data_IF_949239889047
#
_entry.id   IF_949239889047
#
_cell.length_a   1.000
_cell.length_b   1.000
_cell.length_c   1.000
_cell.angle_alpha   90.00
_cell.angle_beta   90.00
_cell.angle_gamma   90.00
#
_symmetry.space_group_name_H-M   'P 1'
#
loop_
_entity.id
_entity.type
_entity.pdbx_description
1 polymer ?
#
# COMPACT_ATOMS: atom_id res chain seq x y z
N UNK A 1 -8.09 11.81 13.38
CA UNK A 1 -8.23 10.67 14.82
C UNK A 1 -7.61 9.48 14.13
N UNK A 2 -8.10 8.73 12.84
CA UNK A 2 -7.09 7.55 12.61
C UNK A 2 -5.99 7.37 12.25
N UNK A 3 -5.22 8.19 12.08
CA UNK A 3 -3.85 7.92 11.83
C UNK A 3 -3.32 8.46 12.99
N UNK A 4 -4.05 9.13 14.26
CA UNK A 4 -3.23 9.20 15.47
C UNK A 4 -3.59 7.72 16.22
N UNK A 5 -4.57 7.18 16.05
CA UNK A 5 -4.26 5.59 16.77
C UNK A 5 -3.98 4.57 15.90
N UNK A 6 -3.04 4.88 14.85
CA UNK A 6 -2.04 4.13 14.18
C UNK A 6 -0.70 4.35 15.21
N UNK A 7 -0.79 5.52 14.57
CA UNK A 7 0.69 5.99 15.52
C UNK A 7 1.10 5.51 17.08
N UNK A 8 0.31 5.69 17.96
CA UNK A 8 0.25 5.18 19.05
C UNK A 8 0.06 3.97 19.16
N UNK A 9 -0.92 3.34 19.24
CA UNK A 9 -0.93 1.68 19.16
C UNK A 9 -0.50 0.92 18.44
N UNK A 10 0.04 1.10 17.30
CA UNK A 10 1.30 0.30 16.51
C UNK A 10 2.42 0.46 17.47
N UNK A 11 3.42 1.08 17.72
CA UNK A 11 4.11 1.06 18.61
C UNK A 11 4.19 0.01 20.30
N UNK A 12 2.95 0.53 20.68
CA UNK A 12 2.78 -0.12 21.86
C UNK A 12 2.95 -1.46 21.43
N UNK A 13 1.70 -1.79 20.56
CA UNK A 13 1.58 -3.26 20.17
C UNK A 13 2.91 -4.37 19.57
N UNK A 14 4.13 -3.49 19.21
CA UNK A 14 5.39 -3.56 18.54
C UNK A 14 6.05 -4.09 19.82
N UNK A 15 6.15 -3.30 21.00
CA UNK A 15 6.76 -3.31 22.39
C UNK A 15 6.18 -4.46 23.01
N UNK A 16 4.53 -4.60 23.00
CA UNK A 16 4.02 -5.92 23.38
C UNK A 16 4.18 -7.22 23.02
N UNK A 17 4.48 -7.16 21.88
CA UNK A 17 4.99 -8.26 20.89
C UNK A 17 6.45 -8.81 21.49
N UNK A 18 7.16 -7.74 21.34
CA UNK A 18 8.71 -8.03 21.42
C UNK A 18 8.44 -8.54 23.40
N UNK A 19 8.41 -7.72 24.32
CA UNK A 19 7.73 -8.48 25.66
C UNK A 19 7.35 -9.44 25.90
N UNK A 20 5.90 -10.14 25.29
CA UNK A 20 5.74 -11.41 24.91
C UNK A 20 6.52 -12.51 24.73
N UNK A 21 7.26 -12.18 23.55
CA UNK A 21 8.74 -13.06 22.96
C UNK A 21 9.71 -13.62 24.23
N UNK A 22 9.92 -12.08 24.95
CA UNK A 22 10.91 -12.25 26.10
C UNK A 22 10.45 -13.17 26.73
N UNK A 23 9.18 -12.95 27.30
CA UNK A 23 8.53 -13.88 28.72
C UNK A 23 8.68 -15.24 28.41
N UNK A 24 8.36 -15.37 26.74
CA UNK A 24 7.88 -16.75 26.75
C UNK A 24 9.57 -17.77 25.97
N UNK A 25 10.67 -16.86 25.85
CA UNK A 25 11.96 -17.18 26.09
C UNK A 25 12.64 -17.59 26.84
N UNK A 26 12.21 -17.48 28.59
CA UNK A 26 12.29 -17.74 29.42
C UNK A 26 11.77 -19.11 30.01
N UNK A 27 10.65 -19.64 28.99
CA UNK A 27 10.42 -21.23 28.96
C UNK A 27 10.79 -22.28 28.43
N UNK A 28 10.64 -23.39 29.53
CA UNK A 28 10.95 -24.52 29.02
C UNK A 28 10.94 -24.95 28.11
N UNK A 29 9.83 -25.33 27.19
CA UNK A 29 9.37 -25.35 26.21
C UNK A 29 9.45 -24.03 24.59
N UNK A 30 10.55 -23.47 24.66
CA UNK A 30 11.01 -22.32 23.59
C UNK A 30 10.74 -22.76 22.47
N UNK A 31 11.42 -23.62 21.76
CA UNK A 31 11.16 -23.79 20.58
C UNK A 31 10.22 -23.77 20.15
N UNK A 32 9.00 -24.56 21.11
CA UNK A 32 7.65 -24.48 20.35
C UNK A 32 6.70 -22.97 20.27
N UNK A 33 7.11 -21.57 20.77
CA UNK A 33 6.81 -20.96 20.32
C UNK A 33 7.49 -19.95 19.47
N UNK A 34 8.20 -20.45 19.03
CA UNK A 34 8.66 -19.98 17.49
C UNK A 34 7.99 -20.38 16.53
N UNK A 35 6.91 -21.04 16.33
CA UNK A 35 6.29 -21.59 15.74
C UNK A 35 5.15 -20.85 14.62
N UNK A 36 4.28 -20.38 16.32
CA UNK A 36 3.16 -19.31 15.49
C UNK A 36 3.27 -17.97 15.24
N UNK A 37 5.03 -17.07 15.07
CA UNK A 37 4.83 -16.20 14.25
C UNK A 37 5.54 -16.80 13.17
N UNK A 38 6.20 -17.73 12.90
CA UNK A 38 6.57 -18.59 11.63
C UNK A 38 5.31 -18.90 10.54
N UNK A 39 4.25 -19.38 11.27
CA UNK A 39 3.16 -19.62 10.73
C UNK A 39 2.51 -17.58 10.29
N UNK A 40 2.18 -17.33 11.22
CA UNK A 40 2.42 -15.52 10.77
C UNK A 40 2.89 -15.46 9.61
N UNK A 41 3.94 -15.28 9.51
CA UNK A 41 5.23 -14.83 8.79
C UNK A 41 4.31 -15.62 6.90
N UNK A 42 4.24 -17.05 7.19
CA UNK A 42 3.60 -17.83 5.79
C UNK A 42 2.59 -17.26 5.46
N UNK A 43 1.79 -16.94 6.62
CA UNK A 43 0.78 -16.64 5.91
C UNK A 43 0.28 -15.45 5.13
N UNK A 44 1.20 -14.45 5.82
CA UNK A 44 1.56 -12.54 5.39
C UNK A 44 2.17 -13.00 3.98
N UNK A 45 3.07 -13.86 3.61
CA UNK A 45 3.46 -14.57 2.15
C UNK A 45 2.51 -15.21 1.38
N UNK A 46 1.52 -15.85 1.74
CA UNK A 46 0.94 -16.49 1.25
C UNK A 46 -0.12 -15.35 0.51
N UNK A 47 -0.85 -14.88 1.71
CA UNK A 47 -1.64 -13.31 0.99
C UNK A 47 -1.09 -12.34 -0.08
N UNK A 48 0.45 -12.17 0.54
CA UNK A 48 0.90 -11.19 -0.60
C UNK A 48 1.25 -11.66 -2.00
N UNK A 49 0.75 -13.12 -2.36
CA UNK A 49 0.22 -13.48 -3.65
C UNK A 49 -0.73 -13.64 -4.12
N UNK A 50 -1.98 -12.93 -3.48
CA UNK A 50 -3.42 -13.45 -3.69
C UNK A 50 -4.04 -12.17 -2.94
N UNK A 51 -3.57 -10.83 -3.65
CA UNK A 51 -3.72 -9.17 -3.29
C UNK A 51 -5.19 -9.50 -3.42
N UNK A 52 -6.04 -9.95 -4.36
CA UNK A 52 -7.42 -10.36 -4.28
C UNK A 52 -8.01 -10.53 -3.16
N UNK A 53 -7.72 -11.71 -2.96
CA UNK A 53 -7.93 -12.51 -1.74
C UNK A 53 -7.97 -11.55 -0.38
N UNK A 54 -6.49 -11.46 -0.05
CA UNK A 54 -5.97 -10.60 0.87
C UNK A 54 -7.28 -9.01 1.09
N UNK A 55 -7.61 -8.37 -0.11
CA UNK A 55 -8.29 -7.23 0.42
C UNK A 55 -9.92 -7.78 0.44
N UNK A 56 -10.50 -8.57 0.05
CA UNK A 56 -11.53 -9.48 0.59
C UNK A 56 -11.90 -10.21 2.07
N UNK A 57 -10.38 -9.92 2.50
CA UNK A 57 -10.37 -10.35 4.20
C UNK A 57 -10.46 -9.33 5.17
N UNK A 58 -9.86 -8.34 4.35
CA UNK A 58 -9.21 -7.66 5.15
C UNK A 58 -9.53 -5.66 4.42
N UNK A 59 -10.67 -5.69 3.98
CA UNK A 59 -11.26 -4.39 3.46
C UNK A 59 -11.31 -3.16 3.92
N UNK A 60 -10.37 -3.20 4.47
CA UNK A 60 -10.32 -2.06 5.79
C UNK A 60 -9.54 -1.02 5.63
N UNK A 61 -9.49 0.60 5.86
CA UNK A 61 -8.75 0.75 5.40
C UNK A 61 -7.73 1.23 6.52
N UNK A 62 -7.77 0.83 7.61
CA UNK A 62 -6.70 0.48 8.62
C UNK A 62 -5.42 -0.95 8.16
N UNK A 63 -6.01 -1.65 8.12
CA UNK A 63 -5.44 -3.23 7.18
C UNK A 63 -4.52 -2.16 5.97
N UNK A 64 -4.92 -2.03 5.73
CA UNK A 64 -3.76 -1.22 4.09
C UNK A 64 -2.47 -0.27 4.91
N UNK A 65 -2.76 0.43 5.96
CA UNK A 65 -2.06 1.50 6.52
C UNK A 65 -0.90 0.13 7.43
N UNK A 66 -1.17 -0.48 7.84
CA UNK A 66 -0.46 -1.70 8.53
C UNK A 66 0.00 -2.75 7.89
N UNK A 67 -0.49 -3.13 7.19
CA UNK A 67 -0.18 -3.85 6.17
C UNK A 67 1.76 -4.16 6.09
N UNK A 68 2.25 -3.26 5.75
CA UNK A 68 3.23 -3.21 5.43
C UNK A 68 4.13 -3.40 6.73
N UNK A 69 3.63 -3.31 7.60
CA UNK A 69 4.41 -3.18 9.38
C UNK A 69 3.84 -4.79 9.68
N UNK A 70 3.01 -5.01 9.23
CA UNK A 70 2.71 -6.50 10.06
C UNK A 70 3.66 -7.44 10.13
N UNK A 71 4.72 -7.78 9.49
CA UNK A 71 6.00 -8.66 9.60
C UNK A 71 7.21 -7.93 10.78
N UNK A 72 7.05 -7.16 11.09
CA UNK A 72 7.50 -6.79 12.26
C UNK A 72 7.03 -7.48 13.69
N UNK A 73 5.59 -7.52 13.71
CA UNK A 73 4.88 -8.58 15.17
C UNK A 73 5.69 -9.37 15.30
N UNK A 74 5.78 -10.89 13.81
CA UNK A 74 6.23 -11.72 14.37
C UNK A 74 7.81 -11.97 14.53
N UNK A 75 8.74 -10.53 14.25
CA UNK A 75 10.12 -10.41 14.02
C UNK A 75 10.35 -10.10 15.33
N UNK A 76 9.90 -8.86 16.25
CA UNK A 76 9.95 -8.69 17.33
C UNK A 76 9.90 -9.36 17.97
N UNK A 77 9.05 -10.43 18.48
CA UNK A 77 8.35 -11.44 19.10
C UNK A 77 9.47 -12.46 19.30
N UNK A 78 10.13 -12.98 18.08
CA UNK A 78 11.06 -13.92 17.74
C UNK A 78 12.32 -13.47 18.28
N UNK A 79 12.42 -12.14 17.93
CA UNK A 79 13.64 -11.00 18.97
C UNK A 79 13.92 -11.28 19.78
N UNK A 80 12.42 -11.06 20.88
CA UNK A 80 12.01 -11.23 22.12
C UNK A 80 12.62 -12.15 22.67
N UNK A 81 12.29 -13.47 22.10
CA UNK A 81 12.94 -14.67 22.90
C UNK A 81 14.19 -15.06 22.58
N UNK A 82 14.72 -14.44 20.99
CA UNK A 82 15.96 -14.52 21.05
C UNK A 82 17.04 -13.83 21.96
N UNK A 83 16.63 -12.50 22.76
CA UNK A 83 17.11 -12.10 23.82
C UNK A 83 17.53 -12.83 25.32
N UNK A 84 15.86 -12.90 25.46
CA UNK A 84 15.95 -13.85 26.84
C UNK A 84 17.12 -15.48 26.60
N UNK A 85 16.59 -16.13 25.66
CA UNK A 85 17.29 -17.25 25.03
C UNK A 85 18.93 -17.25 25.65
N UNK A 86 19.69 -17.86 27.34
CA UNK A 86 20.84 -18.04 27.78
C UNK A 86 21.74 -17.52 27.07
N UNK A 87 21.78 -16.12 26.67
CA UNK A 87 22.52 -15.45 25.96
C UNK A 87 23.06 -14.68 27.05
N UNK A 88 24.47 -14.22 26.88
CA UNK A 88 25.42 -13.08 27.05
C UNK A 88 24.98 -11.92 27.03
N UNK A 89 24.80 -10.99 28.56
CA UNK A 89 24.55 -9.98 28.65
C UNK A 89 24.65 -8.97 26.67
N UNK A 90 25.59 -8.79 26.23
CA UNK A 90 25.88 -8.56 24.92
C UNK A 90 24.83 -8.36 24.08
N UNK A 91 24.75 -9.95 23.88
CA UNK A 91 23.63 -10.33 22.52
C UNK A 91 22.66 -10.14 23.13
N UNK A 92 21.56 -10.12 24.27
CA UNK A 92 20.61 -9.26 24.74
C UNK A 92 20.61 -8.03 24.12
N UNK A 93 20.92 -7.09 24.60
CA UNK A 93 21.12 -5.34 24.63
C UNK A 93 21.60 -5.60 23.06
N UNK A 94 21.97 -6.46 22.49
CA UNK A 94 21.96 -5.88 20.67
C UNK A 94 20.95 -6.28 20.31
N UNK A 95 20.03 -7.58 20.49
CA UNK A 95 18.62 -7.81 20.54
C UNK A 95 17.35 -7.00 20.32
N UNK A 96 18.09 -6.49 21.38
CA UNK A 96 16.33 -5.08 22.09
C UNK A 96 16.94 -3.99 21.42
N UNK A 97 17.89 -3.85 21.21
CA UNK A 97 18.31 -2.36 20.36
C UNK A 97 18.45 -2.57 18.46
N UNK A 98 18.22 -3.70 18.55
CA UNK A 98 17.61 -4.03 16.95
C UNK A 98 15.95 -3.94 17.01
N UNK A 99 15.62 -4.21 17.88
CA UNK A 99 13.80 -4.38 17.77
C UNK A 99 13.72 -2.93 17.90
N UNK A 100 14.24 -2.14 19.31
CA UNK A 100 14.13 -0.29 19.87
C UNK A 100 14.44 0.45 18.39
N UNK A 101 15.00 0.18 17.37
CA UNK A 101 15.63 0.59 15.83
C UNK A 101 14.57 0.04 15.23
N UNK A 102 13.81 -0.79 15.20
CA UNK A 102 12.80 -1.23 14.15
C UNK A 102 11.62 -0.39 15.12
N UNK A 103 10.97 -0.06 15.50
CA UNK A 103 10.25 0.84 16.51
C UNK A 103 10.28 2.37 16.44
N UNK A 104 11.69 2.76 16.18
CA UNK A 104 12.18 3.80 15.74
C UNK A 104 12.09 4.15 14.65
N UNK A 105 12.53 2.96 13.34
CA UNK A 105 12.58 3.35 12.03
C UNK A 105 10.58 3.54 11.39
N UNK A 106 10.14 2.31 12.30
CA UNK A 106 8.84 2.10 12.37
C UNK A 106 7.97 4.56 12.49
N UNK A 107 8.29 4.82 13.75
CA UNK A 107 7.83 6.13 14.30
C UNK A 107 8.49 7.33 13.19
N UNK A 108 9.46 6.88 12.62
CA UNK A 108 10.44 7.62 11.77
C UNK A 108 9.47 8.05 10.32
N UNK A 109 9.16 7.00 9.65
CA UNK A 109 8.11 6.65 9.01
C UNK A 109 7.17 7.32 9.16
N UNK A 110 6.19 6.63 10.35
CA UNK A 110 4.89 7.77 10.82
C UNK A 110 5.19 9.23 10.87
N UNK A 111 5.88 9.78 11.34
CA UNK A 111 6.14 11.00 11.27
C UNK A 111 6.41 12.10 10.22
N UNK A 112 6.80 11.18 9.52
CA UNK A 112 7.31 11.53 7.42
C UNK A 112 6.00 11.95 7.34
N UNK A 113 4.81 10.94 7.12
CA UNK A 113 3.42 10.81 6.94
C UNK A 113 2.90 11.82 7.25
N UNK A 114 3.22 12.07 8.78
CA UNK A 114 2.12 13.15 8.96
C UNK A 114 2.84 14.55 9.12
N UNK A 115 3.86 14.98 9.00
CA UNK A 115 4.66 16.07 8.88
C UNK A 115 4.77 16.59 7.28
N UNK A 116 4.62 15.47 6.31
CA UNK A 116 4.69 15.89 5.21
C UNK A 116 3.50 16.96 4.85
N UNK A 117 3.74 17.91 3.97
CA UNK A 117 3.20 19.13 3.68
C UNK A 117 2.68 19.04 2.19
N UNK A 118 1.30 18.35 2.79
CA UNK A 118 0.41 17.68 1.61
C UNK A 118 -0.25 19.34 0.63
N UNK A 119 0.29 19.89 1.16
CA UNK A 119 -0.40 21.44 0.62
C UNK A 119 0.70 21.92 -0.95
N UNK A 120 1.94 21.66 -0.66
CA UNK A 120 2.75 21.27 -1.71
C UNK A 120 2.37 21.00 -2.66
N UNK A 121 1.30 19.73 -2.63
CA UNK A 121 1.34 19.31 -3.84
C UNK A 121 0.67 20.20 -4.95
N UNK A 122 0.71 20.32 -6.27
CA UNK A 122 0.38 21.00 -7.39
C UNK A 122 -0.20 20.62 -8.29
N UNK A 123 -0.84 19.07 -8.29
CA UNK A 123 -0.97 18.36 -9.41
C UNK A 123 -1.56 19.06 -10.48
N UNK A 124 -1.36 19.27 -11.75
CA UNK A 124 -1.91 19.84 -12.57
C UNK A 124 -3.09 18.84 -13.54
N UNK A 125 -3.82 19.39 -14.28
CA UNK A 125 -4.83 18.79 -14.44
C UNK A 125 -4.47 19.29 -16.40
N UNK A 126 -3.90 18.43 -16.98
CA UNK A 126 -3.81 18.84 -18.68
C UNK A 126 -5.48 18.61 -19.37
N UNK A 127 -5.00 19.21 -20.61
CA UNK A 127 -6.58 19.53 -21.35
C UNK A 127 -6.85 18.28 -21.79
N UNK A 128 -6.40 16.99 -22.10
CA UNK A 128 -6.81 15.59 -22.08
C UNK A 128 -7.66 15.24 -20.66
N UNK A 129 -7.59 15.46 -19.34
CA UNK A 129 -8.00 15.15 -18.21
C UNK A 129 -7.02 14.17 -17.31
N UNK A 130 -5.96 14.02 -17.72
CA UNK A 130 -4.84 13.82 -17.25
C UNK A 130 -4.54 14.99 -15.84
N UNK A 131 -4.05 14.16 -14.74
CA UNK A 131 -3.50 14.81 -13.45
C UNK A 131 -1.87 14.18 -13.44
N UNK A 132 -1.33 15.73 -14.01
CA UNK A 132 0.26 15.37 -13.70
C UNK A 132 0.83 15.01 -11.92
N UNK A 133 1.54 14.08 -11.78
CA UNK A 133 2.02 14.14 -10.21
C UNK A 133 3.02 15.21 -10.35
N UNK A 134 2.95 15.80 -9.26
CA UNK A 134 3.74 16.85 -8.26
C UNK A 134 5.11 16.70 -8.09
N UNK A 135 4.96 15.34 -7.41
CA UNK A 135 6.47 14.69 -6.78
C UNK A 135 6.48 13.45 -7.54
N UNK A 136 7.48 12.74 -7.23
CA UNK A 136 8.00 11.25 -7.96
C UNK A 136 7.56 9.87 -6.96
N UNK A 137 6.47 10.64 -5.94
CA UNK A 137 5.68 9.27 -4.99
C UNK A 137 4.32 9.48 -5.12
N UNK A 138 3.77 10.39 -5.71
CA UNK A 138 2.58 10.98 -5.75
C UNK A 138 1.44 10.19 -7.03
N UNK A 139 2.30 9.56 -7.92
CA UNK A 139 1.94 8.86 -8.69
C UNK A 139 0.48 7.91 -8.89
N UNK A 140 0.32 7.31 -7.67
CA UNK A 140 -1.26 6.72 -7.04
C UNK A 140 -1.90 7.86 -7.22
N UNK A 141 -1.94 8.55 -6.00
CA UNK A 141 -3.06 10.13 -5.70
C UNK A 141 -3.41 10.60 -7.85
N UNK A 142 -2.55 11.12 -8.64
CA UNK A 142 -2.24 11.62 -9.17
C UNK A 142 -3.04 10.90 -10.52
N UNK A 143 -2.82 9.11 -10.26
CA UNK A 143 -3.48 8.31 -11.30
C UNK A 143 -4.85 8.45 -11.07
N UNK A 144 -5.79 7.80 -9.60
CA UNK A 144 -6.58 8.16 -8.71
C UNK A 144 -7.57 9.29 -9.13
N UNK A 145 -6.94 10.48 -8.81
CA UNK A 145 -7.57 12.13 -9.22
C UNK A 145 -7.93 12.03 -11.12
N UNK A 146 -7.19 11.57 -11.58
CA UNK A 146 -7.42 11.30 -13.21
C UNK A 146 -8.48 10.25 -13.40
N UNK A 147 -9.26 9.17 -12.63
CA UNK A 147 -10.00 7.86 -12.67
C UNK A 147 -11.22 8.58 -12.41
N UNK A 148 -11.19 9.85 -11.24
CA UNK A 148 -12.20 10.74 -10.36
C UNK A 148 -12.99 11.35 -11.07
N UNK A 149 -11.94 12.19 -11.95
CA UNK A 149 -12.28 13.03 -12.71
C UNK A 149 -12.91 12.45 -14.17
N UNK A 150 -12.67 11.51 -14.55
CA UNK A 150 -12.95 10.72 -15.59
C UNK A 150 -14.50 10.41 -15.12
N UNK A 151 -14.89 10.04 -14.57
CA UNK A 151 -16.11 10.03 -13.81
C UNK A 151 -16.97 11.00 -12.77
N UNK A 152 -16.60 12.15 -13.63
CA UNK A 152 -17.18 13.58 -12.64
C UNK A 152 -16.79 13.66 -10.98
N UNK A 153 -15.84 12.94 -10.12
CA UNK A 153 -15.65 13.05 -9.23
C UNK A 153 -14.83 14.35 -8.80
N UNK A 154 -14.75 15.42 -8.40
CA UNK A 154 -13.86 16.71 -8.05
C UNK A 154 -12.91 15.82 -7.10
N UNK A 155 -11.89 15.99 -6.87
CA UNK A 155 -10.81 15.58 -6.66
C UNK A 155 -9.48 16.29 -6.59
N UNK A 156 -8.43 16.39 -5.75
CA UNK A 156 -7.04 17.04 -5.89
C UNK A 156 -5.84 16.41 -5.87
N UNK A 157 -4.82 15.95 -6.29
CA UNK A 157 -3.30 15.25 -5.86
C UNK A 157 -3.17 15.37 -4.81
N UNK A 158 -3.19 16.62 -3.63
CA UNK A 158 -3.00 16.95 -2.67
C UNK A 158 -3.83 16.35 -1.52
N UNK A 159 -5.38 15.95 -1.95
CA UNK A 159 -6.32 15.69 -1.10
C UNK A 159 -6.17 14.28 -0.78
N UNK A 160 -6.39 13.26 -2.46
CA UNK A 160 -6.00 11.89 -2.38
C UNK A 160 -4.73 11.52 -1.72
N UNK A 161 -3.48 12.20 -1.67
CA UNK A 161 -2.58 12.07 -1.48
C UNK A 161 -2.73 12.21 0.86
N UNK A 162 -2.99 12.79 1.03
CA UNK A 162 -3.36 13.40 2.38
C UNK A 162 -4.16 12.20 2.61
N UNK A 163 -5.29 11.93 2.38
CA UNK A 163 -6.05 10.67 2.45
C UNK A 163 -5.62 9.22 2.09
N UNK A 164 -4.43 9.31 1.60
CA UNK A 164 -3.75 7.94 1.46
C UNK A 164 -2.77 7.74 2.73
N UNK A 165 -2.10 9.06 3.08
CA UNK A 165 -0.91 9.30 3.97
C UNK A 165 0.40 9.12 3.18
N UNK A 166 0.16 9.53 1.98
CA UNK A 166 1.14 8.84 1.21
C UNK A 166 2.80 10.05 1.24
N UNK A 167 4.07 9.69 1.76
CA UNK A 167 5.02 10.46 1.77
C UNK A 167 6.24 9.47 0.96
N UNK A 168 7.51 10.42 0.99
CA UNK A 168 8.76 10.11 -0.05
C UNK A 168 8.92 8.52 0.23
N UNK A 169 8.94 8.25 1.68
CA UNK A 169 9.24 6.74 2.43
C UNK A 169 8.36 5.95 2.33
N UNK A 170 7.02 5.74 2.04
CA UNK A 170 6.05 4.69 1.35
C UNK A 170 5.75 4.95 0.23
N UNK A 171 5.53 5.93 -0.91
CA UNK A 171 4.52 5.99 -1.59
C UNK A 171 2.96 5.62 -1.26
N UNK A 172 2.40 5.38 -2.44
CA UNK A 172 0.89 4.71 -2.27
C UNK A 172 0.53 3.14 -1.91
N UNK A 173 -0.23 3.02 -1.35
CA UNK A 173 -0.59 1.89 -0.56
C UNK A 173 -2.00 1.40 -1.74
N UNK A 174 -2.29 0.35 -2.46
CA UNK A 174 -3.45 -0.55 -3.38
C UNK A 174 -4.64 0.01 -2.47
N UNK A 175 -4.37 -0.85 -1.42
CA UNK A 175 -5.79 -0.89 -0.28
C UNK A 175 -6.24 0.54 0.35
N UNK A 176 -5.28 1.04 0.75
CA UNK A 176 -5.42 2.39 0.95
C UNK A 176 -6.07 3.38 -0.45
N UNK A 177 -5.99 3.09 -1.23
CA UNK A 177 -5.81 4.28 -2.66
C UNK A 177 -7.15 3.79 -2.95
N UNK A 178 -7.76 2.17 -3.03
CA UNK A 178 -9.29 1.97 -3.30
C UNK A 178 -10.34 2.36 -2.17
N UNK A 179 -9.71 2.07 -0.99
CA UNK A 179 -10.54 2.70 0.39
C UNK A 179 -10.88 4.25 -0.03
N UNK A 180 -10.10 5.22 -0.10
CA UNK A 180 -10.09 6.83 -0.23
C UNK A 180 -11.08 6.36 -1.79
N UNK A 181 -10.65 6.32 -2.75
CA UNK A 181 -11.17 6.41 -3.64
C UNK A 181 -12.90 6.22 -3.50
N UNK A 182 -13.21 5.00 -3.07
CA UNK A 182 -14.76 4.71 -2.33
C UNK A 182 -15.42 6.07 -1.49
N UNK A 183 -14.21 6.82 -0.58
CA UNK A 183 -14.80 7.58 0.70
C UNK A 183 -14.92 8.59 -0.64
N UNK A 184 -14.09 9.50 -1.41
CA UNK A 184 -14.33 10.58 -2.46
C UNK A 184 -15.75 10.09 -3.19
N UNK A 185 -16.08 9.09 -3.88
CA UNK A 185 -17.20 8.88 -4.81
C UNK A 185 -18.44 8.41 -3.67
N UNK A 186 -18.50 8.08 -2.59
CA UNK A 186 -19.58 8.31 -1.43
C UNK A 186 -19.70 9.60 -0.78
N UNK A 187 -18.47 10.81 -0.83
CA UNK A 187 -18.35 12.20 -0.76
C UNK A 187 -18.83 12.59 -1.74
N UNK A 188 -19.12 12.42 -2.66
CA UNK A 188 -19.84 13.35 -3.96
C UNK A 188 -21.19 12.42 -4.32
N UNK A 189 -21.59 11.34 -3.49
CA UNK A 189 -22.82 11.29 -3.82
C UNK A 189 -22.66 10.39 -5.07
N UNK A 190 -21.93 9.74 -5.76
CA UNK A 190 -21.95 9.16 -6.87
C UNK A 190 -21.91 7.55 -6.51
N UNK A 191 -22.36 6.40 -7.07
CA UNK A 191 -23.60 5.48 -7.01
C UNK A 191 -21.43 4.45 -7.42
N UNK A 192 -20.92 5.38 -7.92
CA UNK A 192 -19.54 4.20 -8.26
C UNK A 192 -19.06 3.89 -7.18
N UNK A 193 -18.47 2.27 -7.64
CA UNK A 193 -17.53 1.58 -6.37
C UNK A 193 -16.21 1.24 -7.19
N UNK A 194 -15.51 0.91 -6.35
CA UNK A 194 -13.91 1.11 -6.61
C UNK A 194 -13.65 -0.93 -5.87
N UNK A 195 -13.39 -1.60 -6.71
CA UNK A 195 -12.62 -3.07 -6.08
C UNK A 195 -11.23 -2.88 -6.70
N UNK A 196 -10.23 -3.69 -6.16
CA UNK A 196 -9.30 -3.97 -6.25
C UNK A 196 -9.29 -5.62 -7.08
N UNK A 197 -8.60 -5.71 -7.65
CA UNK A 197 -8.28 -6.97 -8.36
C UNK A 197 -7.10 -7.38 -9.24
N UNK A 198 -6.28 -8.47 -8.91
CA UNK A 198 -5.79 -9.54 -9.38
C UNK A 198 -6.04 -9.49 -11.04
N UNK A 199 -5.33 -8.84 -12.02
CA UNK A 199 -5.59 -9.39 -13.07
C UNK A 199 -4.42 -9.65 -14.36
N UNK A 200 -4.25 -10.94 -15.16
CA UNK A 200 -3.74 -10.34 -15.70
C UNK A 200 -3.44 -9.79 -17.00
N UNK A 201 -2.30 -9.56 -17.64
CA UNK A 201 -2.25 -8.84 -18.65
C UNK A 201 -2.71 -9.02 -19.82
N UNK A 202 -3.07 -10.44 -20.01
CA UNK A 202 -3.63 -10.96 -20.99
C UNK A 202 -5.56 -10.55 -20.72
N UNK A 203 -6.44 -10.51 -19.91
CA UNK A 203 -7.58 -10.52 -19.33
C UNK A 203 -7.60 -8.97 -19.50
N UNK A 204 -7.15 -7.62 -18.68
CA UNK A 204 -7.26 -6.30 -19.15
C UNK A 204 -8.35 -6.15 -20.04
N UNK A 205 -8.52 -6.53 -21.05
CA UNK A 205 -9.39 -6.23 -22.62
C UNK A 205 -10.61 -6.68 -21.77
N UNK A 206 -11.20 -7.57 -21.31
CA UNK A 206 -11.85 -8.32 -20.15
C UNK A 206 -12.73 -7.09 -18.92
N UNK A 207 -11.76 -6.30 -18.52
CA UNK A 207 -12.09 -5.30 -17.31
C UNK A 207 -13.14 -4.15 -17.94
N UNK A 208 -13.93 -3.42 -16.95
CA UNK A 208 -14.49 -2.22 -17.40
C UNK A 208 -13.36 -0.87 -17.53
N UNK A 209 -13.51 -0.11 -18.83
CA UNK A 209 -12.48 1.02 -19.04
C UNK A 209 -13.46 2.09 -18.39
N UNK A 210 -12.44 3.30 -18.00
CA UNK A 210 -11.35 3.49 -17.94
C UNK A 210 -10.80 2.48 -16.09
N UNK A 211 -9.28 2.04 -15.71
CA UNK A 211 -9.41 1.52 -14.53
C UNK A 211 -7.67 1.89 -14.53
N UNK A 212 -7.17 1.78 -13.14
CA UNK A 212 -6.08 1.84 -12.55
C UNK A 212 -5.16 0.81 -12.87
N UNK A 213 -4.48 0.71 -13.50
CA UNK A 213 -3.32 -0.12 -13.59
C UNK A 213 -1.92 -0.13 -12.92
N UNK A 214 -1.34 -0.91 -12.09
CA UNK A 214 0.51 -0.96 -11.69
C UNK A 214 1.02 -1.69 -12.30
N UNK A 215 2.21 -0.39 -13.14
CA UNK A 215 3.40 -0.97 -13.83
C UNK A 215 4.52 -1.01 -13.13
N UNK A 216 5.96 -1.51 -13.53
CA UNK A 216 7.15 -1.45 -12.97
C UNK A 216 7.39 -0.38 -14.09
N UNK A 217 8.08 0.97 -13.38
CA UNK A 217 8.69 1.81 -14.36
C UNK A 217 10.26 1.89 -14.51
N UNK A 218 10.48 1.03 -13.29
CA UNK A 218 12.69 0.80 -13.33
C UNK A 218 12.71 0.21 -12.00
N UNK A 219 13.39 -1.24 -12.20
CA UNK A 219 13.80 -1.98 -11.41
C UNK A 219 12.69 -2.39 -10.15
N UNK A 220 12.67 -1.69 -8.98
CA UNK A 220 11.93 -2.42 -8.70
C UNK A 220 10.39 -1.55 -8.01
N UNK A 221 10.25 -0.31 -8.56
CA UNK A 221 9.59 0.74 -8.11
C UNK A 221 8.42 0.46 -9.61
N UNK A 222 7.41 0.64 -8.84
CA UNK A 222 5.95 0.23 -8.87
C UNK A 222 5.47 1.74 -9.55
N UNK A 223 4.73 1.87 -10.18
CA UNK A 223 3.97 2.70 -10.73
C UNK A 223 2.63 3.03 -11.52
N UNK A 224 1.68 3.55 -11.23
CA UNK A 224 0.56 4.12 -11.26
C UNK A 224 0.08 4.90 -12.64
N UNK A 225 -0.95 4.09 -13.22
CA UNK A 225 -1.38 4.50 -14.55
C UNK A 225 -2.87 4.55 -14.66
N UNK A 226 -3.43 4.91 -15.36
CA UNK A 226 -4.59 4.83 -15.97
C UNK A 226 -4.88 4.32 -17.34
N UNK A 227 -5.92 3.39 -17.79
CA UNK A 227 -5.71 3.05 -18.60
C UNK A 227 -7.46 3.65 -18.89
N UNK A 228 -7.21 3.98 -20.31
CA UNK A 228 -8.37 5.11 -20.64
C UNK A 228 -9.13 3.58 -21.64
N UNK A 229 -8.28 3.37 -22.84
CA UNK A 229 -8.96 2.55 -23.83
C UNK A 229 -8.21 1.22 -23.96
N UNK A 230 -8.70 0.50 -25.01
CA UNK A 230 -7.93 -0.58 -25.39
C UNK A 230 -8.34 -1.22 -26.48
N UNK A 231 -7.77 -0.49 -27.69
CA UNK A 231 -8.03 -0.72 -29.27
C UNK A 231 -7.06 -1.81 -29.70
N UNK A 232 -7.42 -2.93 -29.59
CA UNK A 232 -6.69 -4.01 -30.33
C UNK A 232 -5.27 -4.14 -29.60
N UNK A 233 -4.16 -3.80 -30.73
CA UNK A 233 -3.18 -3.67 -30.17
C UNK A 233 -2.34 -2.54 -29.35
N UNK A 234 -3.54 -1.26 -29.75
CA UNK A 234 -2.81 0.03 -28.85
C UNK A 234 -3.60 -0.04 -27.28
N UNK A 235 -2.76 0.76 -26.34
CA UNK A 235 -3.18 1.51 -24.77
C UNK A 235 -3.81 2.58 -25.12
N UNK A 236 -4.43 3.60 -24.98
CA UNK A 236 -4.07 4.48 -24.50
C UNK A 236 -4.59 4.55 -23.09
N UNK A 237 -3.14 5.74 -22.96
CA UNK A 237 -3.23 5.38 -21.17
C UNK A 237 -2.71 6.90 -20.28
N UNK A 238 -3.53 7.30 -19.69
CA UNK A 238 -3.27 8.91 -18.85
C UNK A 238 -2.19 8.24 -17.54
N UNK A 239 -0.74 8.39 -18.19
CA UNK A 239 0.45 8.48 -17.06
C UNK A 239 0.89 9.77 -16.19
N UNK A 240 0.88 9.81 -15.40
CA UNK A 240 1.01 10.96 -14.32
C UNK A 240 2.41 11.59 -14.46
N UNK A 241 3.25 10.59 -15.11
CA UNK A 241 4.58 11.98 -15.46
C UNK A 241 4.40 12.49 -17.23
N UNK A 242 3.73 11.77 -17.99
CA UNK A 242 3.64 12.00 -19.56
C UNK A 242 2.66 12.51 -19.79
N UNK A 243 1.44 12.28 -19.15
CA UNK A 243 0.17 12.95 -19.71
C UNK A 243 -0.70 11.70 -20.46
N UNK A 244 -1.01 11.93 -21.20
CA UNK A 244 -1.90 10.68 -22.08
C UNK A 244 -1.21 10.66 -23.63
N UNK A 245 -0.94 9.18 -22.94
CA UNK A 245 -0.55 8.65 -24.35
C UNK A 245 -0.61 7.59 -25.07
N UNK A 246 -0.69 6.98 -26.67
CA UNK A 246 -0.34 5.97 -26.96
C UNK A 246 0.57 5.04 -27.81
N UNK A 247 0.31 3.94 -27.12
CA UNK A 247 1.37 2.85 -26.75
C UNK A 247 1.01 1.48 -26.69
N UNK A 248 2.00 0.79 -27.47
CA UNK A 248 1.74 -0.81 -28.25
C UNK A 248 1.72 -1.55 -26.55
N UNK A 249 0.02 -2.80 -26.94
CA UNK A 249 0.11 -2.95 -25.69
C UNK A 249 1.48 -3.96 -25.44
N UNK A 250 2.48 -4.61 -26.51
CA UNK A 250 3.73 -5.30 -26.32
C UNK A 250 4.70 -4.67 -25.05
N UNK A 251 4.45 -3.55 -25.40
CA UNK A 251 5.12 -2.81 -24.38
C UNK A 251 4.76 -3.34 -23.19
N UNK A 252 3.93 -3.26 -22.46
CA UNK A 252 3.09 -3.60 -21.07
C UNK A 252 3.35 -4.78 -20.66
N UNK A 253 3.68 -5.83 -21.42
CA UNK A 253 2.99 -6.70 -20.98
C UNK A 253 3.99 -7.71 -20.20
N UNK A 254 5.24 -6.88 -19.80
CA UNK A 254 6.63 -7.18 -18.81
C UNK A 254 6.88 -6.84 -17.77
N UNK A 255 6.39 -5.60 -17.78
CA UNK A 255 6.30 -4.61 -16.97
C UNK A 255 4.63 -4.56 -16.08
N UNK A 256 3.60 -5.45 -16.13
CA UNK A 256 2.69 -5.27 -15.52
C UNK A 256 2.65 -6.12 -14.19
N UNK A 257 1.87 -5.53 -13.26
CA UNK A 257 2.24 -5.79 -11.72
C UNK A 257 1.31 -6.41 -11.47
N UNK A 258 0.05 -7.00 -12.10
CA UNK A 258 -1.07 -7.44 -12.15
C UNK A 258 -2.37 -7.03 -10.82
N UNK A 259 -1.74 -5.37 -10.47
CA UNK A 259 -2.75 -5.40 -9.49
C UNK A 259 -3.60 -4.07 -10.18
N UNK A 260 -4.78 -4.26 -10.34
CA UNK A 260 -5.63 -2.87 -10.68
C UNK A 260 -6.72 -2.71 -9.64
N UNK A 261 -7.30 -1.55 -9.87
CA UNK A 261 -8.08 -0.94 -9.70
C UNK A 261 -9.47 -0.59 -10.42
N UNK A 262 -10.36 -1.71 -10.32
CA UNK A 262 -11.64 -1.37 -11.35
C UNK A 262 -13.04 -0.81 -10.85
N UNK A 263 -14.02 -0.47 -11.94
CA UNK A 263 -15.12 -0.14 -11.24
C UNK A 263 -16.22 -1.65 -10.66
N UNK A 264 -16.23 -1.61 -9.86
CA UNK A 264 -17.81 -2.98 -9.55
C UNK A 264 -18.76 -2.45 -10.34
N UNK A 265 -18.82 -2.83 -11.63
CA UNK A 265 -20.20 -3.13 -12.32
C UNK A 265 -21.14 -3.85 -12.03
N UNK A 266 -21.10 -4.17 -10.70
CA UNK A 266 -22.13 -5.23 -10.16
C UNK A 266 -23.47 -4.43 -9.75
N UNK A 267 -24.53 -5.08 -10.83
CA UNK A 267 -26.08 -5.06 -10.66
C UNK A 267 -26.85 -4.10 -10.19
#
# INVERSE_FOLDING_TARGET
MENMVIFICAPLLFLLCFYAGWICGGKKRKILWTIPPMLFILVLYLLSKFPTADYLLFPFYFYGRLRFFLPLLPLLFLMGIAAQYRQHPSRRVLYSAIAGFCVVAYLYIQINVVTFDYQSLKGRITKDGCCMQSTGHTCGPAAAVTLLLHHGISASESEVARMCGVSPLTGTNEFVLCSVMNSLAKRNNSPLRFKMKAIEFRKIEQQPQPFLGVIRLNGMIAHWIMIKTIDGKQLTIADPLCGVVKRQRADYKNIWLQRCIVIDEKE
#
